data_IF_658990872055
#
_entry.id   IF_658990872055
#
_cell.length_a   1.000
_cell.length_b   1.000
_cell.length_c   1.000
_cell.angle_alpha   90.00
_cell.angle_beta   90.00
_cell.angle_gamma   90.00
#
_symmetry.space_group_name_H-M   'P 1'
#
loop_
_entity.id
_entity.type
_entity.pdbx_description
1 polymer ?
#
# COMPACT_ATOMS: atom_id res chain seq x y z
N UNK A 1 8.66 12.07 6.05
CA UNK A 1 8.13 11.71 7.17
C UNK A 1 7.06 12.31 7.80
N UNK A 2 7.24 13.89 7.61
CA UNK A 2 6.29 14.92 8.32
C UNK A 2 4.47 14.53 8.02
N UNK A 3 4.37 13.97 6.71
CA UNK A 3 3.26 13.75 6.89
C UNK A 3 2.23 12.32 6.19
N UNK A 4 3.49 11.13 6.53
CA UNK A 4 2.79 9.49 6.29
C UNK A 4 2.94 9.18 7.35
N UNK A 5 4.41 9.29 8.29
CA UNK A 5 4.60 8.93 9.70
C UNK A 5 5.55 8.44 9.28
N UNK A 6 5.81 7.51 7.76
CA UNK A 6 6.80 6.52 7.68
C UNK A 6 7.83 7.23 6.70
N UNK A 7 8.88 6.83 7.00
CA UNK A 7 10.48 7.16 5.91
C UNK A 7 10.31 7.14 4.25
N UNK A 8 10.51 7.46 3.26
CA UNK A 8 10.86 7.19 2.13
C UNK A 8 11.29 5.50 1.65
N UNK A 9 10.56 5.07 1.15
CA UNK A 9 10.80 3.43 0.79
C UNK A 9 11.56 3.40 -0.60
N UNK A 10 11.91 2.69 -1.27
CA UNK A 10 11.79 2.61 -2.87
C UNK A 10 10.95 2.01 -3.59
N UNK A 11 9.60 1.44 -2.67
CA UNK A 11 8.29 1.50 -3.39
C UNK A 11 7.56 2.27 -3.45
N UNK A 12 7.71 3.41 -2.90
CA UNK A 12 7.27 4.94 -3.19
C UNK A 12 7.63 5.60 -4.83
N UNK A 13 8.43 4.94 -5.39
CA UNK A 13 8.89 5.36 -7.00
C UNK A 13 7.48 4.93 -7.51
N UNK A 14 6.79 3.83 -7.38
CA UNK A 14 5.87 3.07 -7.93
C UNK A 14 4.33 3.74 -7.75
N UNK A 15 4.39 4.55 -6.52
CA UNK A 15 3.60 5.24 -5.78
C UNK A 15 3.66 6.80 -6.37
N UNK A 16 4.56 7.37 -6.98
CA UNK A 16 4.47 8.65 -7.37
C UNK A 16 3.59 9.23 -8.35
N UNK A 17 3.14 8.60 -9.11
CA UNK A 17 1.96 8.84 -10.18
C UNK A 17 0.50 9.28 -9.05
N UNK A 18 0.46 8.54 -7.76
CA UNK A 18 -0.68 8.02 -7.24
C UNK A 18 -0.36 9.54 -5.79
N UNK A 19 1.31 9.64 -5.58
CA UNK A 19 1.25 11.00 -4.60
C UNK A 19 0.60 11.92 -5.28
N UNK A 20 1.83 12.24 -6.26
CA UNK A 20 1.16 13.91 -7.41
C UNK A 20 -0.37 13.87 -7.57
N UNK A 21 -1.42 12.98 -7.43
CA UNK A 21 -2.34 13.11 -7.65
C UNK A 21 -3.28 13.78 -6.51
N UNK A 22 -2.99 13.69 -5.16
CA UNK A 22 -3.08 13.55 -3.80
C UNK A 22 -2.24 14.96 -3.62
N UNK A 23 -1.38 16.07 -4.08
CA UNK A 23 -0.62 16.82 -4.04
C UNK A 23 -1.50 18.56 -3.95
N UNK A 24 -2.59 18.59 -4.56
CA UNK A 24 -3.35 19.00 -4.59
C UNK A 24 -4.19 20.02 -3.48
N UNK A 25 -4.48 19.48 -2.41
CA UNK A 25 -4.81 19.36 -1.51
C UNK A 25 -3.24 19.59 -0.01
N UNK A 26 -2.28 19.11 -0.27
CA UNK A 26 -1.33 19.15 0.83
C UNK A 26 -0.72 20.70 1.15
N UNK A 27 -0.80 21.06 1.64
CA UNK A 27 0.23 22.06 2.36
C UNK A 27 1.84 21.69 2.60
N UNK A 28 2.48 21.41 1.29
CA UNK A 28 3.90 20.83 1.38
C UNK A 28 5.18 22.07 2.29
N UNK A 29 5.78 21.69 3.33
CA UNK A 29 6.32 22.34 4.02
C UNK A 29 7.83 21.86 3.80
N UNK A 30 8.27 23.22 3.37
CA UNK A 30 9.74 22.66 2.81
C UNK A 30 10.90 22.62 4.11
N UNK A 31 10.97 21.90 4.77
CA UNK A 31 12.16 22.06 5.91
C UNK A 31 13.42 22.80 5.51
N UNK A 32 13.69 23.19 6.39
CA UNK A 32 14.68 24.73 6.29
C UNK A 32 15.96 23.58 6.05
N UNK A 33 16.02 22.81 6.86
CA UNK A 33 17.12 21.77 7.11
C UNK A 33 17.29 21.19 5.49
N UNK A 34 16.26 20.81 4.64
CA UNK A 34 16.33 20.20 3.66
C UNK A 34 17.53 21.33 2.14
N UNK A 35 16.60 22.57 2.25
CA UNK A 35 17.19 23.39 1.96
C UNK A 35 18.78 24.01 1.93
N UNK A 36 19.27 23.99 3.20
CA UNK A 36 20.57 23.93 3.73
C UNK A 36 21.15 22.66 2.91
N UNK A 37 20.26 21.46 3.05
CA UNK A 37 21.04 20.30 2.48
C UNK A 37 21.44 20.16 1.00
N UNK A 38 20.76 20.70 0.09
CA UNK A 38 20.79 20.67 -1.20
C UNK A 38 21.68 22.27 -1.49
N UNK A 39 21.91 23.36 -1.20
CA UNK A 39 22.59 24.03 -0.93
C UNK A 39 23.81 23.49 -0.49
N UNK A 40 24.43 22.89 0.54
CA UNK A 40 25.62 22.00 0.58
C UNK A 40 25.96 21.13 -0.14
N UNK A 41 24.96 20.69 -0.84
CA UNK A 41 25.27 19.52 -2.01
C UNK A 41 26.17 20.31 -3.34
N UNK A 42 25.10 21.40 -3.59
CA UNK A 42 25.17 21.98 -4.65
C UNK A 42 26.92 22.43 -4.56
N UNK A 43 27.33 23.53 -3.22
CA UNK A 43 28.30 24.10 -3.21
C UNK A 43 29.52 23.19 -3.36
N UNK A 44 29.32 21.73 -2.81
CA UNK A 44 30.37 20.33 -2.54
C UNK A 44 30.59 20.32 -4.22
N UNK A 45 29.60 19.98 -4.98
CA UNK A 45 29.38 20.08 -6.22
C UNK A 45 30.31 20.85 -6.97
N UNK A 46 29.93 22.04 -6.86
CA UNK A 46 31.03 23.42 -7.18
C UNK A 46 32.26 23.42 -6.67
N UNK A 47 32.55 23.24 -5.75
CA UNK A 47 33.56 22.87 -5.18
C UNK A 47 34.11 22.13 -5.77
N UNK A 48 33.51 20.61 -5.84
CA UNK A 48 34.54 19.56 -6.66
C UNK A 48 34.73 19.85 -8.01
N UNK A 49 33.97 20.43 -8.84
CA UNK A 49 34.55 20.93 -9.91
C UNK A 49 35.54 21.78 -10.21
N UNK A 50 35.49 22.90 -9.03
CA UNK A 50 36.66 23.27 -9.25
C UNK A 50 38.05 23.48 -8.51
N UNK A 51 38.24 22.52 -7.44
CA UNK A 51 39.20 22.00 -6.59
C UNK A 51 39.79 20.58 -7.47
N UNK A 52 39.13 20.10 -7.97
CA UNK A 52 40.00 18.74 -8.54
C UNK A 52 40.02 18.43 -9.74
N UNK A 53 41.01 19.50 -9.80
CA UNK A 53 41.81 19.65 -11.44
C UNK A 53 42.34 18.47 -11.72
N UNK A 54 42.00 17.25 -11.94
CA UNK A 54 42.83 16.52 -12.36
C UNK A 54 43.66 17.05 -14.25
N UNK A 55 44.70 17.23 -14.14
CA UNK A 55 45.71 17.68 -14.95
C UNK A 55 45.54 16.78 -16.55
N UNK A 56 44.86 17.22 -17.60
CA UNK A 56 44.95 15.65 -18.18
C UNK A 56 45.66 16.06 -19.38
N UNK A 57 46.65 15.00 -19.72
CA UNK A 57 47.73 15.41 -20.90
C UNK A 57 47.01 14.90 -22.05
N UNK A 58 45.72 14.69 -22.16
CA UNK A 58 45.30 13.79 -23.36
C UNK A 58 43.63 14.32 -23.23
N UNK A 59 43.05 15.23 -24.29
CA UNK A 59 41.50 15.16 -24.62
C UNK A 59 40.07 15.84 -23.56
N UNK A 60 39.74 16.89 -23.52
CA UNK A 60 38.46 17.60 -23.53
C UNK A 60 37.67 16.77 -23.47
N UNK A 61 37.51 16.15 -22.45
CA UNK A 61 36.23 15.60 -21.58
C UNK A 61 35.72 16.41 -20.35
N UNK A 62 34.94 16.42 -20.44
CA UNK A 62 34.28 17.83 -19.52
C UNK A 62 34.55 17.33 -18.29
N UNK A 63 35.11 18.09 -17.26
CA UNK A 63 35.70 17.99 -16.01
C UNK A 63 34.31 17.56 -15.18
N UNK A 64 33.63 17.93 -15.10
CA UNK A 64 32.13 17.55 -14.98
C UNK A 64 31.60 15.51 -15.03
N UNK A 65 31.90 15.24 -16.16
CA UNK A 65 31.61 13.72 -16.73
C UNK A 65 32.60 13.00 -15.66
N UNK A 66 34.05 13.54 -15.34
CA UNK A 66 35.03 12.73 -15.03
C UNK A 66 34.79 12.40 -13.22
N UNK A 67 34.27 13.74 -12.97
CA UNK A 67 34.11 14.01 -11.27
C UNK A 67 32.71 12.76 -10.74
N UNK A 68 31.58 12.92 -12.01
CA UNK A 68 30.56 11.70 -11.88
C UNK A 68 31.21 10.55 -12.02
N UNK A 69 32.31 10.57 -12.68
CA UNK A 69 32.44 8.69 -13.16
C UNK A 69 33.42 8.35 -12.03
N UNK A 70 34.14 9.40 -11.21
CA UNK A 70 34.81 9.09 -9.88
C UNK A 70 33.70 9.10 -8.88
N UNK A 71 32.84 9.66 -8.96
CA UNK A 71 31.71 9.14 -7.61
C UNK A 71 31.22 8.26 -8.09
N UNK A 72 30.63 8.20 -9.19
CA UNK A 72 29.96 6.83 -9.74
C UNK A 72 30.91 5.41 -9.12
N UNK A 73 32.01 5.88 -10.06
CA UNK A 73 32.95 4.33 -9.47
C UNK A 73 33.10 4.13 -8.11
N UNK A 74 33.74 5.53 -7.07
CA UNK A 74 33.56 5.38 -5.33
C UNK A 74 32.17 4.61 -5.13
N UNK A 75 31.02 5.10 -5.27
CA UNK A 75 29.80 4.15 -4.82
C UNK A 75 29.43 2.57 -5.40
N UNK A 76 30.22 2.46 -6.73
CA UNK A 76 30.06 1.55 -6.87
C UNK A 76 31.10 0.05 -6.28
N UNK A 77 32.12 0.71 -6.33
CA UNK A 77 33.35 0.15 -5.12
C UNK A 77 32.82 0.28 -3.99
N UNK A 78 32.05 0.96 -3.26
CA UNK A 78 31.58 0.94 -1.74
C UNK A 78 30.85 -0.12 -1.45
N UNK A 79 29.62 -0.26 -3.15
CA UNK A 79 28.59 -0.80 -3.36
C UNK A 79 28.81 -2.48 -3.48
N UNK A 80 30.15 -2.62 -4.28
CA UNK A 80 30.83 -3.92 -4.52
C UNK A 80 31.53 -4.67 -3.00
N UNK A 81 32.32 -3.71 -2.33
CA UNK A 81 33.18 -4.40 -1.20
C UNK A 81 32.98 -3.73 0.03
N UNK A 82 31.27 -3.19 -0.09
CA UNK A 82 30.37 -2.90 1.19
C UNK A 82 29.78 -4.53 1.32
N UNK A 83 30.68 -5.56 2.07
CA UNK A 83 30.02 -6.73 1.82
C UNK A 83 29.03 -6.31 2.83
N UNK A 84 27.94 -7.53 2.99
CA UNK A 84 26.43 -7.72 4.10
C UNK A 84 27.14 -6.95 5.62
N UNK A 85 28.25 -7.03 5.69
CA UNK A 85 28.85 -7.20 7.09
C UNK A 85 28.12 -5.11 7.07
N UNK A 86 28.29 -4.15 6.40
CA UNK A 86 27.73 -2.93 6.84
C UNK A 86 26.76 -2.75 6.56
N UNK A 87 25.48 -3.58 5.61
CA UNK A 87 24.28 -3.28 5.80
C UNK A 87 23.27 -4.60 6.63
N UNK A 88 23.92 -5.40 7.55
CA UNK A 88 23.30 -6.54 7.80
C UNK A 88 22.79 -6.26 9.53
N UNK A 89 23.14 -5.22 10.06
CA UNK A 89 22.31 -4.57 11.11
C UNK A 89 21.47 -4.19 10.88
N UNK A 90 20.98 -3.26 9.42
CA UNK A 90 20.03 -2.49 9.22
C UNK A 90 19.06 -3.23 9.10
N UNK A 91 18.13 -3.09 10.08
CA UNK A 91 16.51 -3.19 10.52
C UNK A 91 15.55 -2.94 10.07
N UNK A 92 15.02 -3.45 8.59
CA UNK A 92 13.74 -2.90 7.54
C UNK A 92 12.35 -2.89 8.01
N UNK A 93 12.80 -3.93 9.29
CA UNK A 93 10.99 -4.32 9.75
C UNK A 93 10.15 -2.82 10.23
N UNK A 94 10.94 -1.73 10.91
CA UNK A 94 10.75 -0.47 11.06
C UNK A 94 11.60 0.52 10.48
N UNK A 95 11.10 0.82 9.07
CA UNK A 95 11.98 1.70 8.30
C UNK A 95 12.32 2.90 9.25
N UNK A 96 11.69 3.62 10.06
CA UNK A 96 12.03 5.00 10.66
C UNK A 96 13.05 4.64 11.68
N UNK A 97 13.33 3.97 12.19
CA UNK A 97 14.03 3.64 13.45
C UNK A 97 15.50 2.75 12.63
N UNK A 98 15.22 2.49 11.17
CA UNK A 98 16.36 2.32 9.90
C UNK A 98 17.23 3.42 9.43
N UNK A 99 16.41 4.60 9.25
CA UNK A 99 16.56 5.50 8.62
C UNK A 99 17.09 6.68 10.25
N UNK A 100 16.89 6.45 11.40
CA UNK A 100 17.77 6.59 12.76
C UNK A 100 18.59 6.71 13.01
N UNK A 101 18.69 5.61 12.58
CA UNK A 101 20.03 4.51 13.53
C UNK A 101 21.38 4.27 12.40
N UNK A 102 20.54 3.95 11.20
CA UNK A 102 21.86 3.61 10.20
C UNK A 102 21.95 4.70 8.91
N UNK A 103 21.41 5.54 8.95
CA UNK A 103 21.37 6.84 8.10
C UNK A 103 20.35 6.50 6.49
N UNK A 104 20.57 7.29 6.07
CA UNK A 104 19.81 7.17 4.24
C UNK A 104 20.62 6.39 3.81
N UNK A 105 21.60 6.53 3.50
CA UNK A 105 22.40 5.98 2.30
C UNK A 105 22.67 4.31 2.85
N UNK A 106 22.59 3.58 3.57
CA UNK A 106 22.77 2.12 4.38
C UNK A 106 21.53 1.86 4.41
N UNK A 107 20.44 2.67 4.68
CA UNK A 107 18.88 2.02 4.73
C UNK A 107 18.09 1.70 3.20
N UNK A 108 19.00 2.63 1.93
CA UNK A 108 18.66 2.75 0.85
C UNK A 108 19.32 1.57 0.31
N UNK A 109 20.84 1.47 0.60
CA UNK A 109 21.45 0.06 0.02
C UNK A 109 20.78 -1.20 0.47
N UNK A 110 20.24 -1.05 1.44
CA UNK A 110 19.50 -2.90 2.39
C UNK A 110 18.30 -2.52 1.63
N UNK A 111 17.81 -1.80 1.18
CA UNK A 111 16.42 -1.79 0.65
C UNK A 111 16.15 -2.51 -0.94
N UNK A 112 17.64 -1.93 -1.52
CA UNK A 112 17.85 -2.45 -2.99
C UNK A 112 18.18 -3.95 -2.80
N UNK A 113 18.98 -4.20 -1.91
CA UNK A 113 19.15 -5.72 -1.89
C UNK A 113 17.72 -6.48 -1.59
N UNK A 114 17.19 -5.86 -0.72
CA UNK A 114 15.67 -6.71 -0.43
C UNK A 114 14.63 -6.68 -1.21
N UNK A 115 14.69 -5.62 -2.55
CA UNK A 115 13.74 -5.01 -3.51
C UNK A 115 13.02 -6.33 -4.56
N UNK A 116 14.02 -7.29 -4.34
CA UNK A 116 14.04 -8.61 -5.10
C UNK A 116 13.53 -9.71 -4.12
N UNK A 117 12.10 -10.07 -4.31
CA UNK A 117 11.62 -11.46 -3.65
C UNK A 117 12.48 -12.25 -4.08
N UNK A 118 13.31 -13.03 -3.18
CA UNK A 118 14.42 -14.23 -3.22
C UNK A 118 13.28 -15.44 -3.36
N UNK A 119 13.50 -16.49 -4.01
CA UNK A 119 12.55 -17.71 -4.65
C UNK A 119 13.45 -18.97 -3.27
N UNK A 120 12.22 -19.51 -2.33
CA UNK A 120 13.02 -20.29 -1.33
C UNK A 120 14.06 -21.01 -2.18
N UNK A 121 14.36 -21.94 -1.22
CA UNK A 121 15.35 -22.65 -1.85
C UNK A 121 14.83 -23.66 -2.38
N UNK A 122 13.72 -24.52 -2.11
CA UNK A 122 13.10 -25.46 -2.45
C UNK A 122 11.78 -25.66 -3.73
N UNK A 123 11.91 -23.90 -3.82
CA UNK A 123 10.60 -23.74 -4.74
C UNK A 123 10.99 -24.29 -6.34
N UNK A 124 9.46 -25.03 -6.55
CA UNK A 124 9.51 -25.08 -7.84
C UNK A 124 8.34 -24.91 -8.10
N UNK A 125 7.51 -24.97 -9.31
CA UNK A 125 6.10 -24.73 -9.93
C UNK A 125 4.97 -25.65 -9.18
N UNK A 126 6.07 -27.47 -9.64
CA UNK A 126 5.40 -28.22 -9.75
C UNK A 126 4.96 -28.99 -7.90
N UNK A 127 5.82 -28.20 -7.08
CA UNK A 127 5.74 -28.41 -6.03
C UNK A 127 5.05 -27.69 -5.08
N UNK A 128 4.83 -25.95 -5.73
CA UNK A 128 3.40 -25.78 -5.30
C UNK A 128 2.26 -25.95 -5.74
N UNK A 129 2.18 -26.69 -7.03
CA UNK A 129 0.95 -27.27 -7.23
C UNK A 129 0.93 -28.46 -6.63
N UNK A 130 1.40 -29.00 -5.92
CA UNK A 130 1.34 -30.50 -4.94
C UNK A 130 0.69 -29.99 -3.71
N UNK A 131 1.28 -28.85 -3.32
CA UNK A 131 0.91 -28.12 -2.30
C UNK A 131 -0.26 -27.27 -2.28
N UNK A 132 -0.54 -27.12 -3.55
CA UNK A 132 -2.12 -26.15 -3.60
C UNK A 132 -3.24 -27.11 -3.89
N UNK A 133 -2.70 -28.23 -5.09
CA UNK A 133 -3.75 -29.77 -4.92
C UNK A 133 -4.30 -30.01 -3.55
N UNK A 134 -3.17 -30.20 -2.65
CA UNK A 134 -3.94 -30.61 -1.17
C UNK A 134 -5.38 -29.92 -0.59
N UNK A 135 -5.37 -28.67 -1.24
CA UNK A 135 -7.08 -27.80 -0.64
C UNK A 135 -7.78 -27.56 -1.56
N UNK A 136 -7.14 -28.12 -3.06
CA UNK A 136 -8.70 -27.47 -4.00
C UNK A 136 -9.79 -28.29 -3.63
N UNK A 137 -9.56 -30.07 -2.79
CA UNK A 137 -11.05 -30.50 -2.89
C UNK A 137 -11.82 -30.29 -1.69
N UNK A 138 -11.79 -29.29 -0.98
CA UNK A 138 -12.40 -28.90 -0.05
C UNK A 138 -13.20 -27.34 -0.85
N UNK A 139 -13.14 -26.68 -1.71
CA UNK A 139 -13.41 -26.08 -2.33
C UNK A 139 -14.76 -26.38 -3.12
N UNK A 140 -14.79 -27.69 -3.90
CA UNK A 140 -15.77 -28.15 -5.00
C UNK A 140 -16.92 -28.65 -4.35
N UNK A 141 -17.15 -28.65 -2.66
CA UNK A 141 -18.35 -29.21 -1.73
C UNK A 141 -18.98 -28.58 -1.28
N UNK A 142 -19.34 -27.27 -2.02
CA UNK A 142 -20.76 -26.57 -1.97
C UNK A 142 -21.92 -26.78 -3.15
N UNK A 143 -22.57 -27.54 -2.85
CA UNK A 143 -23.55 -28.67 -3.75
C UNK A 143 -24.58 -27.70 -4.31
N UNK A 144 -25.04 -27.24 -3.19
CA UNK A 144 -26.32 -26.12 -3.24
C UNK A 144 -25.81 -24.42 -2.55
N UNK A 145 -25.75 -23.81 -3.63
CA UNK A 145 -25.62 -22.06 -3.50
C UNK A 145 -26.78 -21.00 -3.45
N UNK A 146 -28.06 -21.75 -3.42
CA UNK A 146 -29.49 -21.37 -3.80
C UNK A 146 -29.96 -20.11 -2.42
N UNK A 147 -29.57 -20.68 -1.44
CA UNK A 147 -29.76 -20.01 -0.18
C UNK A 147 -28.73 -19.30 0.56
N UNK A 148 -27.46 -19.07 -0.40
CA UNK A 148 -26.43 -18.01 0.12
C UNK A 148 -26.89 -16.62 0.28
N UNK A 149 -25.92 -15.88 1.69
CA UNK A 149 -26.77 -14.45 1.53
C UNK A 149 -25.67 -13.71 0.73
N UNK A 150 -26.75 -12.38 0.70
CA UNK A 150 -25.01 -11.41 -0.07
C UNK A 150 -24.26 -10.99 1.09
N UNK A 151 -22.84 -11.01 0.69
CA UNK A 151 -22.17 -10.55 1.61
C UNK A 151 -21.14 -9.20 1.38
N UNK A 152 -21.46 -8.25 1.83
CA UNK A 152 -20.56 -6.93 2.35
C UNK A 152 -19.88 -6.67 3.00
N UNK A 153 -18.20 -6.43 2.35
CA UNK A 153 -17.38 -6.26 3.17
C UNK A 153 -17.24 -4.81 3.36
N UNK A 154 -16.77 -4.06 4.28
CA UNK A 154 -16.51 -2.70 4.27
C UNK A 154 -15.34 -2.74 5.14
N UNK A 155 -14.34 -2.10 4.39
CA UNK A 155 -12.80 -1.85 4.41
C UNK A 155 -12.96 -0.26 5.41
N UNK A 156 -13.58 0.42 6.32
CA UNK A 156 -13.54 1.60 6.99
C UNK A 156 -11.90 2.06 7.16
N UNK A 157 -11.59 2.58 6.45
CA UNK A 157 -10.40 3.27 6.31
C UNK A 157 -10.06 4.32 7.63
N UNK A 158 -8.96 3.86 8.29
CA UNK A 158 -8.26 4.90 9.23
C UNK A 158 -9.64 5.01 10.72
N UNK A 159 -10.40 4.07 10.49
CA UNK A 159 -11.49 3.73 11.52
C UNK A 159 -10.85 3.21 12.79
N UNK A 160 -10.85 3.59 13.87
CA UNK A 160 -9.96 3.01 14.73
C UNK A 160 -10.83 3.49 16.12
N UNK A 161 -11.23 2.66 16.94
CA UNK A 161 -11.22 2.64 18.53
C UNK A 161 -10.17 3.13 19.61
N UNK A 162 -10.33 4.69 19.66
CA UNK A 162 -8.92 5.19 20.32
C UNK A 162 -9.10 5.17 21.65
N UNK A 163 -10.03 4.49 22.26
CA UNK A 163 -10.80 4.05 23.75
C UNK A 163 -10.22 2.91 23.95
N UNK A 164 -9.82 2.10 22.98
CA UNK A 164 -9.57 0.93 23.35
C UNK A 164 -7.87 0.63 23.97
N UNK A 165 -7.27 1.94 23.13
CA UNK A 165 -5.83 2.25 22.70
C UNK A 165 -4.54 2.83 24.12
N UNK A 166 -6.01 4.04 23.92
CA UNK A 166 -5.40 5.12 25.09
C UNK A 166 -6.38 5.52 26.21
N UNK A 167 -5.83 5.55 27.27
CA UNK A 167 -6.81 5.76 28.64
C UNK A 167 -7.19 6.89 28.58
N UNK A 168 -8.30 7.60 27.23
CA UNK A 168 -9.10 8.46 27.68
C UNK A 168 -9.84 8.72 28.40
N UNK A 169 -9.85 10.26 29.28
CA UNK A 169 -10.99 10.74 29.87
C UNK A 169 -12.11 11.46 29.13
N UNK A 170 -12.80 10.89 28.43
CA UNK A 170 -13.97 10.87 27.60
C UNK A 170 -15.29 11.70 28.35
N UNK A 171 -15.58 12.88 28.27
CA UNK A 171 -17.25 13.52 28.49
C UNK A 171 -17.79 12.29 27.99
N UNK A 172 -18.02 12.19 26.75
CA UNK A 172 -18.78 11.11 25.80
C UNK A 172 -18.30 10.10 25.34
N UNK A 173 -19.07 9.05 24.86
CA UNK A 173 -18.97 8.01 24.27
C UNK A 173 -18.78 8.08 22.87
N UNK A 174 -17.44 8.34 21.72
CA UNK A 174 -17.53 8.71 20.61
C UNK A 174 -18.19 7.87 19.58
N UNK A 175 -18.04 6.53 20.45
CA UNK A 175 -18.68 5.66 19.49
C UNK A 175 -19.71 4.70 20.20
N UNK A 176 -20.38 5.52 20.47
CA UNK A 176 -21.93 4.26 21.12
C UNK A 176 -22.28 4.06 20.38
N UNK A 177 -22.48 3.84 18.86
CA UNK A 177 -23.07 3.02 18.34
C UNK A 177 -22.84 1.72 17.96
N UNK A 178 -20.83 1.66 17.67
CA UNK A 178 -20.11 0.83 17.97
C UNK A 178 -20.11 -0.37 19.01
N UNK A 179 -19.71 0.88 19.88
CA UNK A 179 -19.65 -0.23 21.33
C UNK A 179 -20.79 -1.44 21.57
N UNK A 180 -22.42 -0.52 21.76
CA UNK A 180 -23.52 -0.91 21.58
C UNK A 180 -23.58 -2.66 20.48
N UNK A 181 -23.10 -1.49 19.11
CA UNK A 181 -23.38 -2.60 18.21
C UNK A 181 -22.46 -4.31 18.23
N UNK A 182 -21.22 -3.92 18.91
CA UNK A 182 -20.58 -5.09 19.11
C UNK A 182 -21.22 -6.10 20.22
N UNK A 183 -21.83 -5.52 20.93
CA UNK A 183 -22.78 -6.40 22.21
C UNK A 183 -23.93 -7.53 21.95
N UNK A 184 -24.39 -6.90 20.39
CA UNK A 184 -25.63 -7.55 19.52
C UNK A 184 -25.30 -9.26 19.72
N UNK A 185 -26.55 -10.18 20.10
CA UNK A 185 -25.81 -11.60 20.08
C UNK A 185 -26.17 -12.37 18.30
N UNK A 186 -26.66 -11.10 17.33
CA UNK A 186 -26.03 -11.87 16.18
C UNK A 186 -24.37 -10.81 15.50
N UNK A 187 -23.69 -10.54 16.42
CA UNK A 187 -22.51 -9.81 16.04
C UNK A 187 -21.53 -10.31 16.58
N UNK A 188 -20.40 -10.60 15.85
CA UNK A 188 -19.27 -11.08 16.19
C UNK A 188 -17.81 -10.50 16.21
N UNK A 189 -17.38 -9.65 16.92
CA UNK A 189 -16.71 -8.92 17.22
C UNK A 189 -14.87 -9.31 17.49
N UNK A 190 -13.81 -8.49 17.12
CA UNK A 190 -12.42 -9.17 17.44
C UNK A 190 -11.34 -8.28 16.81
N UNK A 191 -10.36 -8.54 17.43
CA UNK A 191 -9.33 -7.81 16.63
C UNK A 191 -8.28 -8.40 15.61
N UNK A 192 -8.41 -7.72 14.65
CA UNK A 192 -7.70 -8.33 13.32
C UNK A 192 -6.02 -7.80 13.10
N UNK A 193 -4.97 -8.31 12.94
CA UNK A 193 -3.55 -7.91 12.66
C UNK A 193 -3.28 -7.37 11.50
N UNK A 194 -2.86 -6.59 11.22
CA UNK A 194 -2.58 -6.39 9.85
C UNK A 194 -0.77 -6.60 9.74
N UNK A 195 -0.03 -6.98 8.87
CA UNK A 195 1.19 -6.89 8.61
C UNK A 195 1.73 -5.40 7.95
N UNK A 196 0.64 -4.31 8.38
CA UNK A 196 0.63 -3.02 7.87
C UNK A 196 1.25 -2.14 9.00
N UNK A 197 2.33 -1.34 9.12
CA UNK A 197 2.49 -0.15 9.71
C UNK A 197 2.23 1.16 8.85
N UNK A 198 1.23 2.21 9.75
CA UNK A 198 0.44 3.48 9.18
C UNK A 198 1.11 3.29 7.53
N UNK A 199 -0.13 3.80 7.50
CA UNK A 199 -1.15 3.96 5.97
C UNK A 199 -0.47 2.57 5.23
N UNK A 200 -0.79 2.55 3.59
CA UNK A 200 -0.43 1.33 3.05
C UNK A 200 -2.33 0.43 2.82
N UNK A 201 -2.89 1.31 2.49
CA UNK A 201 -4.36 0.52 2.57
C UNK A 201 -4.63 -0.36 1.60
N UNK A 202 -4.09 -0.11 0.40
CA UNK A 202 -3.97 -0.95 -0.77
C UNK A 202 -2.88 -2.57 -0.41
N UNK A 203 -2.37 -2.43 0.40
CA UNK A 203 -1.44 -3.88 1.34
C UNK A 203 -2.73 -4.57 2.31
N UNK A 204 -3.34 -3.64 3.09
CA UNK A 204 -4.43 -4.27 3.41
C UNK A 204 -5.31 -4.73 2.99
N UNK A 205 -5.88 -4.32 1.53
CA UNK A 205 -6.87 -4.98 0.63
C UNK A 205 -6.45 -5.88 0.08
N UNK A 206 -5.10 -6.03 -0.13
CA UNK A 206 -4.71 -7.04 -0.76
C UNK A 206 -3.75 -8.35 0.25
N UNK A 207 -3.81 -8.25 1.46
CA UNK A 207 -3.71 -9.17 2.33
C UNK A 207 -5.64 -9.87 3.03
N UNK A 208 -6.31 -9.06 2.85
CA UNK A 208 -7.82 -9.15 3.12
C UNK A 208 -8.55 -9.82 1.98
N UNK A 209 -8.03 -9.48 0.61
CA UNK A 209 -8.95 -10.41 -0.37
C UNK A 209 -7.74 -11.40 -0.90
N UNK A 210 -6.69 -11.47 -0.64
CA UNK A 210 -5.96 -12.81 -1.43
C UNK A 210 -5.98 -13.56 -0.28
N UNK A 211 -5.77 -13.04 1.29
CA UNK A 211 -5.42 -14.26 2.00
C UNK A 211 -3.48 -14.53 2.52
N UNK A 212 -2.96 -13.51 1.27
CA UNK A 212 -1.36 -13.35 1.36
C UNK A 212 -1.07 -12.62 1.90
N UNK A 213 -0.26 -12.73 3.28
CA UNK A 213 0.86 -11.88 3.97
C UNK A 213 1.96 -11.02 3.47
N UNK A 214 1.34 -9.41 3.79
CA UNK A 214 2.33 -8.89 3.29
C UNK A 214 4.03 -8.51 4.16
N UNK A 215 3.76 -9.24 4.92
CA UNK A 215 4.86 -9.23 6.28
C UNK A 215 6.36 -10.27 6.05
N UNK A 216 5.86 -11.34 4.61
CA UNK A 216 6.94 -12.09 3.99
C UNK A 216 7.30 -11.20 2.52
N UNK A 217 7.13 -10.32 2.38
CA UNK A 217 7.66 -9.65 1.35
C UNK A 217 8.95 -8.53 1.69
N UNK A 218 9.94 -7.66 0.67
CA UNK A 218 10.48 -7.32 1.55
C UNK A 218 9.79 -5.82 2.18
N UNK A 219 10.53 -4.99 2.72
CA UNK A 219 10.01 -4.12 3.47
C UNK A 219 9.38 -2.66 2.85
N UNK A 220 7.82 -2.18 2.65
CA UNK A 220 7.22 -0.95 1.89
C UNK A 220 7.18 -1.85 0.50
N UNK A 221 6.64 -3.10 0.03
CA UNK A 221 6.34 -3.29 -0.55
C UNK A 221 5.01 -3.23 -0.69
N UNK A 222 3.90 -3.17 -2.41
CA UNK A 222 2.93 -2.45 -2.82
C UNK A 222 2.80 -3.59 -3.73
N UNK A 223 2.50 -5.16 -3.40
CA UNK A 223 1.80 -6.02 -3.90
C UNK A 223 0.74 -5.37 -5.32
N UNK A 224 -0.20 -4.72 -5.13
CA UNK A 224 -0.69 -4.11 -6.60
C UNK A 224 0.31 -3.53 -7.45
N UNK A 225 1.01 -2.89 -6.91
CA UNK A 225 1.96 -2.17 -8.01
C UNK A 225 3.10 -2.93 -8.53
N UNK A 226 3.59 -4.13 -7.75
CA UNK A 226 4.78 -4.60 -7.85
C UNK A 226 4.51 -5.86 -8.25
N UNK A 227 3.63 -6.91 -7.82
CA UNK A 227 3.91 -7.96 -8.17
C UNK A 227 2.16 -8.74 -8.55
N UNK A 228 1.43 -7.73 -8.69
CA UNK A 228 0.04 -8.55 -9.55
C UNK A 228 0.10 -8.23 -10.67
N UNK A 229 0.28 -9.29 -11.60
CA UNK A 229 0.45 -8.84 -13.03
C UNK A 229 -0.19 -9.55 -13.67
N UNK A 230 -1.00 -10.74 -13.43
CA UNK A 230 -2.13 -11.41 -14.08
C UNK A 230 -3.28 -11.93 -13.18
N UNK A 231 -3.43 -12.85 -14.01
CA UNK A 231 -5.24 -12.80 -13.04
C UNK A 231 -5.07 -13.71 -12.24
N UNK A 232 -5.81 -13.40 -10.67
CA UNK A 232 -5.50 -13.47 -9.26
C UNK A 232 -6.50 -14.90 -9.39
N UNK A 233 -6.28 -16.15 -9.38
CA UNK A 233 -6.75 -17.19 -9.62
C UNK A 233 -7.57 -17.57 -7.84
N UNK A 234 -7.19 -17.56 -6.93
CA UNK A 234 -6.92 -17.63 -5.37
C UNK A 234 -7.27 -16.42 -4.76
N UNK A 235 -8.62 -16.07 -4.69
CA UNK A 235 -8.65 -14.51 -3.76
C UNK A 235 -10.41 -14.62 -3.51
N UNK A 236 -10.52 -14.26 -2.45
CA UNK A 236 -11.79 -13.95 -2.29
C UNK A 236 -12.95 -13.68 -2.85
N UNK A 237 -12.72 -12.72 -4.10
CA UNK A 237 -13.12 -12.87 -5.47
C UNK A 237 -13.49 -13.67 -6.47
N UNK A 238 -12.30 -14.38 -6.52
CA UNK A 238 -12.47 -15.47 -7.22
C UNK A 238 -13.20 -16.68 -6.57
N UNK A 239 -13.62 -17.01 -5.33
CA UNK A 239 -14.34 -18.03 -4.84
C UNK A 239 -15.73 -17.07 -4.83
N UNK A 240 -16.04 -16.50 -4.98
CA UNK A 240 -17.20 -15.38 -4.76
C UNK A 240 -17.74 -15.84 -6.47
N UNK A 241 -17.52 -15.91 -7.26
CA UNK A 241 -17.75 -15.77 -8.79
C UNK A 241 -17.67 -17.10 -8.76
N UNK A 242 -17.10 -18.07 -8.38
CA UNK A 242 -17.36 -19.84 -8.62
C UNK A 242 -18.48 -20.00 -7.64
N UNK A 243 -18.99 -19.42 -6.52
CA UNK A 243 -20.36 -19.86 -5.90
C UNK A 243 -21.73 -19.40 -6.80
N UNK A 244 -21.12 -18.50 -7.87
CA UNK A 244 -22.45 -17.35 -8.55
C UNK A 244 -22.32 -16.10 -8.04
N UNK A 245 -22.15 -15.63 -7.29
CA UNK A 245 -21.87 -14.56 -6.95
C UNK A 245 -21.80 -13.00 -8.00
N UNK A 246 -22.54 -11.96 -8.24
CA UNK A 246 -21.89 -10.90 -8.85
C UNK A 246 -21.24 -10.12 -7.93
N UNK A 247 -19.58 -9.67 -8.72
CA UNK A 247 -18.92 -8.97 -7.35
C UNK A 247 -18.66 -7.81 -7.92
N UNK A 248 -18.76 -7.10 -6.69
CA UNK A 248 -18.67 -5.50 -6.78
C UNK A 248 -17.08 -4.87 -5.95
N UNK A 249 -16.22 -4.50 -6.44
CA UNK A 249 -15.43 -3.74 -5.80
C UNK A 249 -15.71 -2.15 -5.92
N UNK A 250 -15.35 -1.50 -4.44
CA UNK A 250 -15.97 -0.06 -4.85
C UNK A 250 -14.96 0.68 -3.74
N UNK A 251 -14.74 1.93 -4.74
CA UNK A 251 -13.46 2.65 -3.80
C UNK A 251 -13.87 4.69 -4.33
N UNK A 252 -14.78 5.02 -3.08
CA UNK A 252 -14.94 6.43 -3.34
C UNK A 252 -13.88 7.67 -3.87
N UNK A 253 -12.87 7.04 -3.72
CA UNK A 253 -11.85 8.08 -4.65
C UNK A 253 -11.48 7.38 -6.15
N UNK A 254 -9.94 8.35 -6.47
CA UNK A 254 -9.79 8.29 -8.03
C UNK A 254 -9.03 6.39 -8.23
N UNK A 255 -9.96 6.03 -9.43
CA UNK A 255 -8.88 4.80 -9.24
C UNK A 255 -8.05 4.40 -9.99
N UNK A 256 -7.33 5.83 -10.21
CA UNK A 256 -5.79 5.37 -10.23
C UNK A 256 -4.95 5.08 -8.83
N UNK A 257 -5.46 5.48 -7.95
CA UNK A 257 -4.48 5.30 -6.75
C UNK A 257 -4.31 3.86 -6.57
N UNK A 258 -3.09 3.70 -6.33
CA UNK A 258 -2.67 2.18 -6.22
C UNK A 258 -2.82 1.19 -7.47
N UNK A 259 -3.17 1.66 -8.81
CA UNK A 259 -3.59 1.14 -10.13
C UNK A 259 -4.90 0.12 -9.55
N UNK A 260 -5.44 0.52 -8.73
CA UNK A 260 -6.95 -0.18 -8.84
C UNK A 260 -7.88 -0.16 -9.74
N UNK A 261 -8.29 0.13 -10.47
CA UNK A 261 -8.51 -0.30 -11.78
C UNK A 261 -8.46 -1.16 -12.49
N UNK A 262 -6.68 -1.36 -12.79
CA UNK A 262 -6.37 -2.35 -13.08
C UNK A 262 -6.29 -3.55 -12.58
N UNK A 263 -6.46 -3.43 -11.06
CA UNK A 263 -5.78 -4.51 -10.52
C UNK A 263 -7.52 -5.39 -9.25
N UNK A 264 -8.26 -4.65 -9.77
CA UNK A 264 -9.83 -4.96 -9.42
C UNK A 264 -10.01 -5.76 -10.79
N UNK A 265 -9.91 -5.63 -11.90
CA UNK A 265 -10.16 -6.17 -12.80
C UNK A 265 -9.07 -7.70 -12.99
N UNK A 266 -7.55 -7.58 -11.89
CA UNK A 266 -7.40 -8.68 -12.22
C UNK A 266 -7.46 -9.66 -10.59
N UNK A 267 -7.95 -9.32 -9.88
CA UNK A 267 -8.61 -9.84 -9.35
C UNK A 267 -9.64 -10.51 -9.48
N UNK A 268 -10.40 -10.42 -10.46
CA UNK A 268 -11.86 -10.77 -10.82
C UNK A 268 -13.45 -9.88 -10.71
N UNK A 269 -13.43 -8.90 -10.31
CA UNK A 269 -14.26 -7.83 -9.99
C UNK A 269 -15.30 -7.93 -11.19
N UNK A 270 -16.46 -8.27 -11.02
CA UNK A 270 -16.85 -8.08 -12.19
C UNK A 270 -17.84 -6.66 -12.83
N UNK A 271 -17.46 -6.24 -11.51
CA UNK A 271 -17.91 -4.25 -11.24
C UNK A 271 -17.25 -3.68 -10.47
N UNK A 272 -16.10 -2.79 -10.81
CA UNK A 272 -15.24 -1.99 -10.47
C UNK A 272 -16.04 -0.60 -10.38
N UNK A 273 -16.07 0.27 -9.35
CA UNK A 273 -16.62 1.62 -8.88
C UNK A 273 -15.84 2.32 -8.46
N UNK A 274 -15.61 3.88 -9.13
CA UNK A 274 -14.22 4.47 -8.11
C UNK A 274 -15.10 5.68 -8.68
N UNK A 275 -14.98 7.23 -7.91
CA UNK A 275 -15.16 8.44 -7.94
C UNK A 275 -15.75 8.83 -9.12
N UNK A 276 -15.26 8.28 -10.07
CA UNK A 276 -14.87 9.12 -11.57
C UNK A 276 -16.69 8.57 -12.25
N UNK A 277 -16.72 7.05 -11.89
CA UNK A 277 -18.39 6.45 -12.39
C UNK A 277 -19.61 5.97 -11.12
N UNK A 278 -18.83 6.70 -9.69
CA UNK A 278 -19.56 6.37 -8.86
C UNK A 278 -21.19 7.77 -8.40
N UNK A 279 -20.76 8.72 -9.09
CA UNK A 279 -22.21 9.36 -8.94
C UNK A 279 -22.63 10.10 -7.59
N UNK A 280 -22.46 11.40 -7.60
CA UNK A 280 -23.62 11.99 -6.50
C UNK A 280 -22.92 11.74 -4.88
N UNK A 281 -21.32 11.51 -5.04
CA UNK A 281 -20.76 11.52 -4.10
C UNK A 281 -20.57 12.78 -2.98
N UNK A 282 -20.68 13.49 -2.06
CA UNK A 282 -21.06 14.25 -1.07
C UNK A 282 -19.06 14.02 -0.92
N UNK A 283 -18.28 15.51 -0.66
CA UNK A 283 -17.10 15.50 -0.66
C UNK A 283 -17.23 16.58 0.95
N UNK A 284 -16.36 15.61 1.94
CA UNK A 284 -16.17 16.96 3.51
C UNK A 284 -15.33 18.06 3.35
N UNK A 285 -15.28 18.62 4.22
CA UNK A 285 -13.67 19.75 4.60
C UNK A 285 -12.36 19.45 3.85
N UNK A 286 -12.26 18.11 4.27
CA UNK A 286 -11.16 17.41 3.66
C UNK A 286 -10.73 17.31 2.18
N UNK A 287 -11.42 17.32 1.34
CA UNK A 287 -11.94 17.31 -0.16
C UNK A 287 -12.17 15.65 0.08
N UNK A 288 -12.59 14.98 0.87
CA UNK A 288 -12.66 13.33 0.48
C UNK A 288 -13.85 12.89 0.20
N UNK A 289 -14.52 12.13 -0.06
CA UNK A 289 -16.07 11.96 -0.29
C UNK A 289 -16.62 11.44 0.87
N UNK A 290 -17.55 11.42 2.05
CA UNK A 290 -18.05 10.95 3.20
C UNK A 290 -18.25 9.78 3.04
N UNK A 291 -17.68 9.06 3.92
CA UNK A 291 -18.52 7.68 4.08
C UNK A 291 -20.08 7.12 4.03
N UNK A 292 -20.78 7.99 4.29
CA UNK A 292 -22.33 8.37 4.17
C UNK A 292 -22.70 8.65 2.80
N UNK A 293 -22.37 9.15 1.78
CA UNK A 293 -22.30 9.37 0.61
C UNK A 293 -21.93 8.29 -0.03
N UNK A 294 -20.62 7.14 0.17
CA UNK A 294 -20.60 5.89 -0.06
C UNK A 294 -21.52 5.12 -0.28
N UNK A 295 -21.99 5.20 1.48
CA UNK A 295 -23.24 4.05 1.22
C UNK A 295 -24.52 4.41 0.81
N UNK A 296 -24.99 5.42 0.88
CA UNK A 296 -26.11 5.92 0.15
C UNK A 296 -26.01 5.50 -1.55
N UNK A 297 -24.92 5.25 -2.16
CA UNK A 297 -24.58 5.43 -3.82
C UNK A 297 -24.70 4.21 -3.69
N UNK A 298 -23.98 3.11 -2.94
CA UNK A 298 -24.30 1.34 -2.25
C UNK A 298 -25.21 1.11 -2.62
N UNK A 299 -26.18 1.57 -1.96
CA UNK A 299 -27.28 1.35 -1.19
C UNK A 299 -28.39 1.50 -2.82
N UNK A 300 -28.33 2.22 -3.34
CA UNK A 300 -29.06 3.14 -4.67
C UNK A 300 -28.34 1.96 -5.71
N UNK A 301 -27.18 1.56 -5.76
CA UNK A 301 -27.34 0.63 -6.54
C UNK A 301 -27.61 -1.25 -6.49
N UNK A 302 -27.37 -1.17 -5.00
CA UNK A 302 -27.72 -2.68 -4.63
C UNK A 302 -29.62 -2.69 -4.80
N UNK A 303 -30.60 -1.37 -4.31
CA UNK A 303 -31.83 -1.53 -5.10
C UNK A 303 -32.08 -1.46 -6.31
N UNK A 304 -31.32 -1.20 -7.22
CA UNK A 304 -31.58 -1.63 -8.65
C UNK A 304 -31.03 -2.71 -9.36
N UNK A 305 -30.35 -3.49 -8.66
CA UNK A 305 -29.85 -4.83 -9.18
C UNK A 305 -31.08 -5.52 -9.42
N UNK A 306 -31.06 -6.85 -10.05
CA UNK A 306 -31.77 -7.86 -10.18
C UNK A 306 -32.11 -8.61 -8.80
N UNK A 307 -33.48 -9.23 -8.28
CA UNK A 307 -33.98 -9.89 -7.17
C UNK A 307 -33.43 -11.05 -6.90
N UNK A 308 -33.14 -11.31 -7.69
CA UNK A 308 -32.18 -12.88 -7.75
C UNK A 308 -30.97 -12.83 -7.87
N UNK A 309 -29.90 -11.95 -8.19
CA UNK A 309 -28.51 -11.73 -8.29
C UNK A 309 -28.09 -11.50 -7.02
N UNK A 310 -27.62 -12.91 -6.35
CA UNK A 310 -26.68 -12.69 -5.09
C UNK A 310 -25.42 -11.29 -5.22
N UNK A 311 -24.44 -10.61 -4.47
CA UNK A 311 -23.95 -9.90 -4.75
C UNK A 311 -22.55 -10.36 -3.50
N UNK A 312 -21.81 -9.72 -3.75
CA UNK A 312 -20.12 -9.76 -3.15
C UNK A 312 -19.87 -8.60 -3.60
N UNK A 313 -19.93 -7.31 -2.02
CA UNK A 313 -19.92 -6.33 -2.39
C UNK A 313 -18.26 -6.15 -1.35
N UNK A 314 -17.58 -5.32 -2.02
CA UNK A 314 -15.60 -5.22 -1.27
C UNK A 314 -15.56 -3.79 -1.36
N UNK A 315 -16.31 -2.78 -0.41
CA UNK A 315 -16.10 -1.56 -0.06
C UNK A 315 -14.80 -0.81 0.67
N UNK A 316 -14.25 0.29 -0.45
CA UNK A 316 -12.80 0.64 0.56
C UNK A 316 -13.23 2.10 0.95
N UNK A 317 -14.05 2.56 2.27
CA UNK A 317 -13.67 4.04 2.73
C UNK A 317 -12.50 4.85 2.23
N UNK A 318 -13.00 6.17 2.57
CA UNK A 318 -11.72 7.48 2.48
C UNK A 318 -11.92 8.35 3.67
N UNK A 319 -13.50 8.53 4.02
CA UNK A 319 -13.26 9.98 4.73
C UNK A 319 -12.50 9.78 5.78
N UNK A 320 -12.02 9.06 6.61
CA UNK A 320 -10.98 9.39 7.79
C UNK A 320 -9.55 9.37 7.03
N UNK A 321 -9.15 9.00 6.63
CA UNK A 321 -8.05 9.65 5.64
C UNK A 321 -7.52 10.83 5.79
N UNK A 322 -8.31 11.68 5.83
CA UNK A 322 -7.18 12.85 6.60
C UNK A 322 -6.71 13.24 7.55
N UNK A 323 -6.53 12.50 8.32
CA UNK A 323 -5.82 12.65 9.23
C UNK A 323 -6.79 13.79 10.54
N UNK A 324 -7.36 12.89 11.87
CA UNK A 324 -7.42 13.59 12.86
C UNK A 324 -6.17 14.35 13.10
N UNK A 325 -6.21 15.65 12.64
CA UNK A 325 -5.33 16.62 13.39
C UNK A 325 -6.26 17.45 14.38
#
# INVERSE_FOLDING_TARGET
>A
RSFRGVSITLSDIYSIRTALNVVDGLKLSINGNFVIAVCLFILFMFISVKVIHVKDKYERRPTFAKNITIVLGVIGLVAICAPDYFTNDVQLWNINNAYADSGAGLTLIRMVKEFNVSKPKKYSVDETKKILAKYEDDVDSVEDTSDLPNVLVIMNESFADLTMSYNLDLSDDPLEFYHELITRDNVVSGVMHSSQFGGGTANVEYECITQNVTAFLPSGSMPYQQYISGNVKQSMVAYMNRLGYTTYGIHSWEKSGYSREKIYKLLGFDYAWFKENLGNLQFGRSGYSSDQSTYEVYYDIMNNKPDDEKNFSFIVTISASSGII
#
